data_IF_882766567867
#
_entry.id   IF_882766567867
#
_cell.length_a   1.000
_cell.length_b   1.000
_cell.length_c   1.000
_cell.angle_alpha   90.00
_cell.angle_beta   90.00
_cell.angle_gamma   90.00
#
_symmetry.space_group_name_H-M   'P 1'
#
loop_
_entity.id
_entity.type
_entity.pdbx_description
1 polymer ?
#
# COMPACT_ATOMS: atom_id res chain seq x y z
N UNK A 1 3.37 -40.71 -16.61
CA UNK A 1 2.48 -41.16 -15.82
C UNK A 1 3.30 -41.72 -14.38
N UNK A 2 4.34 -42.28 -14.25
CA UNK A 2 5.09 -42.37 -12.93
C UNK A 2 6.19 -40.97 -12.65
N UNK A 3 6.32 -40.37 -13.78
CA UNK A 3 7.60 -39.17 -13.22
C UNK A 3 6.20 -38.03 -12.79
N UNK A 4 5.18 -38.00 -13.47
CA UNK A 4 4.30 -36.70 -12.90
C UNK A 4 3.39 -36.92 -11.34
N UNK A 5 3.40 -38.37 -10.85
CA UNK A 5 3.36 -38.96 -9.36
C UNK A 5 4.20 -38.51 -8.43
N UNK A 6 6.11 -38.52 -9.42
CA UNK A 6 7.34 -38.45 -8.30
C UNK A 6 7.03 -36.84 -8.21
N UNK A 7 6.78 -36.15 -9.12
CA UNK A 7 6.79 -34.23 -8.77
C UNK A 7 5.47 -34.29 -8.03
N UNK A 8 4.74 -34.45 -7.61
CA UNK A 8 3.81 -34.76 -6.59
C UNK A 8 4.06 -35.12 -5.47
N UNK A 9 4.52 -36.36 -5.25
CA UNK A 9 5.02 -36.55 -3.78
C UNK A 9 6.08 -35.74 -3.03
N UNK A 10 6.86 -34.93 -4.24
CA UNK A 10 8.39 -34.44 -4.28
C UNK A 10 7.67 -33.00 -4.09
N UNK A 11 6.78 -32.57 -4.55
CA UNK A 11 5.68 -31.05 -3.90
C UNK A 11 5.18 -31.30 -2.57
N UNK A 12 4.65 -32.11 -2.04
CA UNK A 12 4.24 -32.62 -1.35
C UNK A 12 5.06 -32.77 0.07
N UNK A 13 6.38 -33.39 0.24
CA UNK A 13 7.26 -33.31 0.66
C UNK A 13 8.02 -31.90 1.46
N UNK A 14 7.97 -31.05 0.47
CA UNK A 14 8.45 -29.68 0.19
C UNK A 14 7.56 -29.08 1.30
N UNK A 15 6.57 -28.97 0.72
CA UNK A 15 5.06 -28.35 1.42
C UNK A 15 5.03 -28.75 2.77
N UNK A 16 5.69 -29.89 3.07
CA UNK A 16 5.26 -29.99 4.79
C UNK A 16 6.42 -29.64 5.66
N UNK A 17 7.65 -29.87 5.09
CA UNK A 17 8.69 -29.45 5.54
C UNK A 17 8.58 -27.54 5.79
N UNK A 18 8.07 -26.99 4.90
CA UNK A 18 7.88 -25.26 4.82
C UNK A 18 7.01 -25.22 5.95
N UNK A 19 5.82 -26.34 5.69
CA UNK A 19 4.64 -25.61 6.87
C UNK A 19 5.82 -25.99 8.45
N UNK A 20 6.02 -27.15 8.84
CA UNK A 20 6.88 -27.56 10.26
C UNK A 20 8.58 -25.92 10.73
N UNK A 21 8.98 -25.87 9.44
CA UNK A 21 9.56 -24.24 9.58
C UNK A 21 9.25 -23.25 10.13
N UNK A 22 7.44 -22.83 9.73
CA UNK A 22 6.84 -22.21 9.92
C UNK A 22 6.09 -21.93 11.21
N UNK A 23 5.64 -23.61 11.47
CA UNK A 23 5.40 -23.60 12.97
C UNK A 23 6.59 -23.53 13.78
N UNK A 24 7.59 -23.72 13.35
CA UNK A 24 8.41 -23.58 14.24
C UNK A 24 8.94 -21.98 15.05
N UNK A 25 8.98 -21.51 13.33
CA UNK A 25 9.42 -19.83 13.50
C UNK A 25 8.12 -19.63 14.23
N UNK A 26 6.64 -19.54 14.60
CA UNK A 26 5.61 -18.98 15.02
C UNK A 26 5.51 -19.48 16.57
N UNK A 27 6.30 -20.68 16.66
CA UNK A 27 6.80 -21.41 18.16
C UNK A 27 6.96 -20.29 18.96
N UNK A 28 8.31 -19.90 18.56
CA UNK A 28 9.26 -18.78 18.81
C UNK A 28 8.84 -17.50 19.12
N UNK A 29 7.65 -17.32 18.22
CA UNK A 29 7.76 -15.45 18.66
C UNK A 29 6.06 -15.81 20.12
N UNK A 30 6.82 -15.65 20.82
CA UNK A 30 6.29 -15.21 22.03
C UNK A 30 5.87 -13.98 21.52
N UNK A 31 4.21 -13.79 22.50
CA UNK A 31 3.55 -12.23 21.93
C UNK A 31 4.69 -11.33 23.43
N UNK A 32 5.69 -10.71 22.98
CA UNK A 32 6.49 -9.74 23.34
C UNK A 32 5.70 -8.60 23.13
N UNK A 33 5.06 -8.35 24.31
CA UNK A 33 3.94 -7.17 24.57
C UNK A 33 4.74 -6.62 25.26
N UNK A 34 5.84 -6.13 24.16
CA UNK A 34 6.92 -4.91 24.34
C UNK A 34 7.38 -4.11 23.02
N UNK A 35 6.70 -2.74 22.85
CA UNK A 35 6.62 -1.74 21.90
C UNK A 35 5.65 -2.17 21.15
N UNK A 36 4.47 -2.29 21.29
CA UNK A 36 3.36 -1.79 20.00
C UNK A 36 3.80 -0.90 20.00
N UNK A 37 4.41 -0.32 18.53
CA UNK A 37 4.81 0.73 17.35
C UNK A 37 3.12 1.56 17.31
N UNK A 38 2.64 1.93 18.99
CA UNK A 38 1.86 2.94 18.71
C UNK A 38 2.35 4.22 18.46
N UNK A 39 2.72 4.42 17.51
CA UNK A 39 2.49 5.81 16.92
C UNK A 39 0.80 5.85 16.62
N UNK A 40 -0.01 6.17 18.10
CA UNK A 40 -0.81 7.00 18.34
C UNK A 40 -0.69 8.65 17.97
N UNK A 41 -0.66 8.39 16.55
CA UNK A 41 -1.00 9.75 16.49
C UNK A 41 -2.51 10.11 17.18
N UNK A 42 -2.22 10.49 18.20
CA UNK A 42 -3.32 10.94 19.25
C UNK A 42 -3.24 12.64 19.50
N UNK A 43 -3.39 13.11 18.37
CA UNK A 43 -3.43 15.13 19.17
C UNK A 43 -3.88 14.93 20.51
N UNK A 44 -3.11 14.97 21.26
CA UNK A 44 -3.53 15.29 22.86
C UNK A 44 -4.72 16.51 22.74
N UNK A 45 -5.97 15.70 22.88
CA UNK A 45 -6.92 16.92 23.78
C UNK A 45 -6.55 17.42 24.78
N UNK A 46 -5.37 18.50 24.94
CA UNK A 46 -5.04 19.15 25.86
C UNK A 46 -6.36 20.04 26.13
N UNK A 47 -7.66 20.01 27.05
CA UNK A 47 -8.10 20.39 27.62
C UNK A 47 -7.58 21.27 29.07
N UNK A 48 -6.52 22.47 28.24
CA UNK A 48 -5.83 23.22 29.36
C UNK A 48 -7.03 23.43 30.95
N UNK A 49 -6.78 23.41 32.21
CA UNK A 49 -7.49 24.31 32.81
C UNK A 49 -7.15 25.40 32.69
N UNK A 50 -8.17 26.85 32.69
CA UNK A 50 -7.96 27.97 32.40
C UNK A 50 -7.31 28.47 33.69
N UNK A 51 -6.30 28.46 33.39
CA UNK A 51 -4.90 28.66 34.74
C UNK A 51 -4.55 29.81 34.08
N UNK A 52 -4.59 31.02 34.74
CA UNK A 52 -4.35 32.41 34.46
C UNK A 52 -3.18 32.43 33.71
N UNK A 53 -2.77 33.11 32.53
CA UNK A 53 -1.13 33.51 32.68
C UNK A 53 -0.63 33.95 33.40
N UNK A 54 0.71 33.38 34.26
CA UNK A 54 0.93 34.32 35.22
C UNK A 54 2.23 34.64 34.30
N UNK A 55 2.41 35.91 33.84
CA UNK A 55 3.55 36.57 33.28
C UNK A 55 4.63 36.26 33.45
N UNK A 56 5.83 36.13 33.51
CA UNK A 56 7.28 35.41 33.61
C UNK A 56 7.59 34.20 34.03
N UNK A 57 7.10 33.21 33.28
CA UNK A 57 7.93 31.41 33.61
C UNK A 57 9.30 31.73 32.17
N UNK A 58 10.65 31.23 32.52
CA UNK A 58 11.10 30.99 31.52
C UNK A 58 10.44 30.60 30.19
N UNK A 59 10.51 31.13 29.37
CA UNK A 59 9.81 30.23 28.03
C UNK A 59 10.48 29.05 27.75
N UNK A 60 9.54 28.22 27.06
CA UNK A 60 10.30 26.96 26.20
C UNK A 60 10.64 27.30 25.41
N UNK A 61 11.88 27.03 24.64
CA UNK A 61 12.72 27.36 23.29
C UNK A 61 12.49 27.72 22.39
N UNK A 62 10.82 26.86 22.14
CA UNK A 62 10.54 27.28 21.17
C UNK A 62 9.38 28.70 20.76
N UNK A 63 8.76 29.07 22.34
CA UNK A 63 8.03 30.29 22.51
C UNK A 63 8.52 31.48 21.59
N UNK A 64 9.70 31.59 21.28
CA UNK A 64 10.36 32.45 20.14
C UNK A 64 9.82 32.61 19.21
N UNK A 65 9.96 31.03 18.19
CA UNK A 65 9.99 31.31 17.02
C UNK A 65 8.54 31.45 16.39
N UNK A 66 8.25 32.74 15.91
CA UNK A 66 7.46 33.12 15.01
C UNK A 66 7.74 33.33 14.03
N UNK A 67 8.63 32.65 13.21
CA UNK A 67 9.24 32.10 11.90
C UNK A 67 8.26 31.25 11.43
N UNK A 68 7.08 31.37 10.62
CA UNK A 68 7.02 30.20 9.83
C UNK A 68 7.81 30.56 8.38
N UNK A 69 8.37 29.22 8.53
CA UNK A 69 9.39 28.97 7.14
C UNK A 69 7.72 28.39 6.25
N UNK A 70 7.51 28.56 5.12
CA UNK A 70 7.06 28.06 3.91
C UNK A 70 7.68 26.63 3.92
N UNK A 71 7.08 25.83 4.21
CA UNK A 71 7.69 23.97 3.75
C UNK A 71 6.54 23.67 2.66
N UNK A 72 7.16 23.81 1.48
CA UNK A 72 6.64 22.99 0.64
C UNK A 72 7.14 21.85 0.55
N UNK A 73 6.18 20.89 0.86
CA UNK A 73 6.57 19.54 1.19
C UNK A 73 6.18 18.49 -0.17
N UNK A 74 6.13 19.34 -1.19
CA UNK A 74 5.94 18.73 -2.44
C UNK A 74 7.07 18.04 -3.18
N UNK A 75 7.26 16.62 -3.12
CA UNK A 75 8.33 15.95 -3.94
C UNK A 75 7.72 16.17 -5.24
N UNK A 76 8.39 16.40 -6.10
CA UNK A 76 8.07 16.25 -7.58
C UNK A 76 8.36 14.62 -8.26
N UNK A 77 7.52 13.97 -8.37
CA UNK A 77 7.79 12.70 -8.77
C UNK A 77 7.95 12.67 -10.44
N UNK A 78 8.90 12.12 -11.02
CA UNK A 78 9.09 11.99 -12.36
C UNK A 78 9.48 10.80 -12.62
N UNK A 79 8.88 10.30 -13.85
CA UNK A 79 9.45 8.87 -14.36
C UNK A 79 8.44 7.56 -13.01
N UNK A 80 6.84 8.31 -13.02
CA UNK A 80 6.01 7.54 -12.18
C UNK A 80 5.59 6.29 -13.00
N UNK A 81 5.73 4.75 -13.16
CA UNK A 81 4.65 4.35 -14.08
C UNK A 81 3.74 3.25 -12.75
N UNK A 82 2.58 3.14 -12.65
CA UNK A 82 1.77 2.53 -12.22
C UNK A 82 0.60 1.20 -12.77
N UNK A 83 0.93 0.32 -12.17
CA UNK A 83 0.32 -0.58 -12.84
C UNK A 83 -0.82 -1.25 -12.11
N UNK A 84 -1.90 -1.49 -12.98
CA UNK A 84 -3.27 -1.55 -12.02
C UNK A 84 -4.20 -2.50 -12.67
N UNK A 85 -4.19 -4.25 -11.81
CA UNK A 85 -5.08 -4.58 -12.26
C UNK A 85 -6.67 -4.94 -11.98
N UNK A 86 -7.50 -4.88 -12.73
CA UNK A 86 -8.74 -4.46 -12.55
C UNK A 86 -9.65 -5.86 -13.24
N UNK A 87 -10.33 -6.33 -12.28
CA UNK A 87 -11.07 -7.38 -12.01
C UNK A 87 -12.70 -7.23 -12.41
N UNK A 88 -13.27 -7.83 -13.42
CA UNK A 88 -14.86 -7.88 -13.69
C UNK A 88 -15.52 -9.63 -13.35
N UNK A 89 -16.79 -9.42 -13.41
CA UNK A 89 -17.63 -10.77 -13.19
C UNK A 89 -18.04 -11.14 -14.41
N UNK A 90 -17.93 -11.90 -14.79
CA UNK A 90 -19.20 -11.99 -16.13
C UNK A 90 -19.67 -13.01 -15.83
N UNK A 91 -21.58 -12.36 -15.36
CA UNK A 91 -22.85 -13.23 -15.43
C UNK A 91 -23.20 -14.44 -15.60
N UNK A 92 -22.95 -14.30 -17.49
CA UNK A 92 -23.12 -15.83 -18.31
C UNK A 92 -22.32 -16.92 -17.68
N UNK A 93 -21.39 -16.72 -17.51
CA UNK A 93 -20.09 -17.78 -17.19
C UNK A 93 -19.90 -18.35 -15.64
N UNK A 94 -19.99 -17.23 -14.80
CA UNK A 94 -19.73 -17.21 -13.34
C UNK A 94 -18.04 -17.24 -13.58
N UNK A 95 -17.54 -16.42 -14.31
CA UNK A 95 -15.75 -16.20 -14.70
C UNK A 95 -15.74 -14.88 -14.26
N UNK A 96 -14.28 -15.13 -13.78
CA UNK A 96 -13.44 -13.83 -13.47
C UNK A 96 -12.44 -13.09 -14.92
N UNK A 97 -12.89 -12.20 -15.02
CA UNK A 97 -12.21 -11.54 -16.09
C UNK A 97 -10.97 -10.05 -15.46
N UNK A 98 -10.06 -10.40 -15.71
CA UNK A 98 -8.60 -9.45 -15.26
C UNK A 98 -8.11 -8.74 -16.67
N UNK A 99 -8.05 -7.66 -16.19
CA UNK A 99 -7.22 -7.08 -17.23
C UNK A 99 -6.13 -6.03 -16.51
N UNK A 100 -4.98 -5.96 -17.20
CA UNK A 100 -3.70 -5.15 -16.80
C UNK A 100 -3.49 -3.50 -17.33
N UNK A 101 -3.71 -2.39 -16.56
CA UNK A 101 -3.68 -1.51 -16.57
C UNK A 101 -1.86 -0.97 -16.92
N UNK A 102 -1.22 -0.45 -17.76
CA UNK A 102 0.28 0.27 -17.21
C UNK A 102 0.26 1.79 -17.63
N UNK A 103 -0.03 2.32 -16.62
CA UNK A 103 0.33 4.12 -16.71
C UNK A 103 1.12 4.39 -16.43
N UNK A 104 1.90 5.51 -17.81
CA UNK A 104 3.04 5.74 -17.47
C UNK A 104 2.38 7.36 -17.79
N UNK A 105 2.53 7.76 -15.98
CA UNK A 105 1.97 8.97 -15.46
C UNK A 105 2.99 10.20 -16.65
N UNK A 106 4.00 9.99 -16.34
CA UNK A 106 4.94 10.93 -17.27
C UNK A 106 4.85 11.62 -18.74
N UNK A 107 4.54 9.77 -19.65
CA UNK A 107 3.68 10.33 -20.96
C UNK A 107 2.36 10.53 -21.12
N UNK A 108 1.54 10.48 -20.02
CA UNK A 108 0.05 10.09 -20.62
C UNK A 108 -0.41 9.60 -20.97
N UNK A 109 0.67 8.08 -21.18
CA UNK A 109 -0.21 6.85 -21.93
C UNK A 109 -0.86 6.00 -21.26
N UNK A 110 -1.67 5.49 -21.28
CA UNK A 110 -2.11 3.92 -20.16
C UNK A 110 -1.58 2.81 -21.38
N UNK A 111 -1.61 1.78 -21.16
CA UNK A 111 -1.48 0.49 -22.27
C UNK A 111 -2.40 -0.05 -21.55
N UNK A 112 -3.18 -0.96 -22.13
CA UNK A 112 -4.58 -2.12 -21.72
C UNK A 112 -3.92 -3.63 -22.14
N UNK A 113 -3.73 -4.58 -21.22
CA UNK A 113 -3.31 -5.97 -21.87
C UNK A 113 -4.33 -6.89 -20.92
N UNK A 114 -5.27 -7.04 -22.18
CA UNK A 114 -6.37 -7.62 -21.85
C UNK A 114 -6.35 -9.55 -22.73
N UNK A 115 -5.90 -10.05 -21.75
CA UNK A 115 -5.60 -11.53 -22.26
C UNK A 115 -6.81 -12.14 -23.39
N UNK A 116 -7.86 -11.14 -23.52
CA UNK A 116 -9.17 -11.76 -24.18
C UNK A 116 -9.15 -11.21 -25.71
N UNK A 117 -8.19 -10.03 -25.69
CA UNK A 117 -7.89 -9.58 -26.54
C UNK A 117 -9.38 -8.41 -26.82
N UNK A 118 -10.35 -8.37 -25.88
CA UNK A 118 -11.87 -7.42 -25.68
C UNK A 118 -11.41 -6.31 -26.07
N UNK A 119 -12.07 -5.17 -27.02
CA UNK A 119 -12.11 -4.09 -27.48
C UNK A 119 -11.90 -2.79 -26.77
N UNK A 120 -10.46 -2.00 -26.61
CA UNK A 120 -10.33 -1.49 -25.30
C UNK A 120 -11.30 -0.28 -25.00
N UNK A 121 -12.31 -0.18 -25.89
CA UNK A 121 -12.69 1.43 -26.13
C UNK A 121 -12.99 2.26 -24.46
N UNK A 122 -13.47 1.47 -23.82
CA UNK A 122 -13.71 1.61 -22.38
C UNK A 122 -13.24 2.35 -21.49
N UNK A 123 -10.96 2.08 -22.04
CA UNK A 123 -10.23 2.80 -21.34
C UNK A 123 -9.69 4.06 -22.16
N UNK A 124 -10.17 4.66 -23.06
CA UNK A 124 -9.65 5.97 -23.52
C UNK A 124 -10.09 6.89 -22.97
N UNK A 125 -11.10 6.66 -21.92
CA UNK A 125 -11.38 7.98 -20.82
C UNK A 125 -10.46 8.45 -19.83
N UNK A 126 -9.67 7.07 -19.67
CA UNK A 126 -8.59 7.17 -18.60
C UNK A 126 -7.25 7.88 -19.11
N UNK A 127 -7.34 7.90 -21.04
CA UNK A 127 -5.92 8.43 -21.00
C UNK A 127 -6.37 9.62 -21.50
N UNK A 128 -7.59 10.31 -21.47
CA UNK A 128 -7.86 12.02 -21.66
C UNK A 128 -7.40 12.73 -20.29
N UNK A 129 -8.18 11.71 -19.32
CA UNK A 129 -7.42 12.55 -18.01
C UNK A 129 -6.04 12.17 -17.39
N UNK A 130 -5.02 11.76 -17.80
CA UNK A 130 -3.39 12.22 -17.55
C UNK A 130 -3.22 12.78 -19.02
N UNK A 131 -3.99 13.69 -19.84
CA UNK A 131 -3.39 15.08 -20.58
C UNK A 131 -3.52 16.21 -20.32
N UNK A 132 -3.94 16.39 -19.11
CA UNK A 132 -4.63 17.60 -18.61
C UNK A 132 -2.73 18.48 -18.35
#
# INVERSE_FOLDING_TARGET
MAEFQRQLDQQQREIQQQQREINELKGQRQPDNTAISQRRDSVADSEAPTTRMIDGGPGDPVDGIKEQTPCDLFVVFRNMSVKVAVGYVLPAFGSFHWILLDIKVDKGIVEVRDPLSRAVDGFRDLQKLLQV
#
